data_IF_012000695354
#
_entry.id   IF_012000695354
#
_cell.length_a   1.000
_cell.length_b   1.000
_cell.length_c   1.000
_cell.angle_alpha   90.00
_cell.angle_beta   90.00
_cell.angle_gamma   90.00
#
_symmetry.space_group_name_H-M   'P 1'
#
loop_
_entity.id
_entity.type
_entity.pdbx_description
1 polymer ?
#
# COMPACT_ATOMS: atom_id res chain seq x y z
N UNK A 1 -16.39 6.52 -18.12
CA UNK A 1 -15.57 7.02 -17.15
C UNK A 1 -16.11 6.96 -15.77
N UNK A 2 -15.90 5.80 -15.11
CA UNK A 2 -16.11 5.98 -13.78
C UNK A 2 -15.47 6.96 -13.45
N UNK A 3 -16.60 7.80 -12.39
CA UNK A 3 -15.86 8.71 -11.65
C UNK A 3 -14.71 9.69 -12.20
N UNK A 4 -14.95 10.10 -13.64
CA UNK A 4 -13.99 10.95 -14.12
C UNK A 4 -12.53 10.33 -13.79
N UNK A 5 -12.19 9.66 -13.78
CA UNK A 5 -10.69 8.79 -13.38
C UNK A 5 -10.88 8.13 -14.59
N UNK A 6 -9.31 8.64 -15.51
CA UNK A 6 -9.05 8.01 -16.73
C UNK A 6 -7.94 6.64 -15.96
N UNK A 7 -8.83 5.30 -16.81
CA UNK A 7 -7.84 4.31 -16.68
C UNK A 7 -6.59 4.28 -17.53
N UNK A 8 -5.28 4.49 -17.36
CA UNK A 8 -4.20 4.40 -17.85
C UNK A 8 -3.86 2.71 -17.52
N UNK A 9 -3.37 1.93 -19.08
CA UNK A 9 -2.83 0.98 -19.10
C UNK A 9 -1.31 0.75 -18.22
N UNK A 10 -1.10 -0.14 -17.23
CA UNK A 10 0.16 -0.39 -17.02
C UNK A 10 1.01 -1.82 -17.54
N UNK A 11 2.12 -0.52 -18.07
CA UNK A 11 3.05 -1.19 -19.34
C UNK A 11 3.85 -2.48 -18.19
N UNK A 12 3.99 -3.66 -18.51
CA UNK A 12 4.10 -4.51 -17.81
C UNK A 12 6.20 -4.50 -18.03
N UNK A 13 6.60 -3.97 -16.62
CA UNK A 13 8.41 -3.55 -16.37
C UNK A 13 8.50 -1.94 -16.59
N UNK A 14 7.68 -1.73 -16.98
CA UNK A 14 8.29 0.04 -16.47
C UNK A 14 7.96 0.77 -15.13
N UNK A 15 9.11 0.73 -14.53
CA UNK A 15 9.74 0.57 -13.56
C UNK A 15 9.30 2.43 -12.58
N UNK A 16 9.06 3.26 -14.26
CA UNK A 16 8.59 4.27 -14.14
C UNK A 16 6.63 4.56 -13.27
N UNK A 17 6.26 3.73 -14.16
CA UNK A 17 4.78 3.67 -13.73
C UNK A 17 4.17 3.13 -12.53
N UNK A 18 4.92 1.34 -12.04
CA UNK A 18 4.64 0.85 -11.59
C UNK A 18 5.29 0.95 -10.33
N UNK A 19 6.33 2.33 -9.85
CA UNK A 19 7.61 2.29 -8.68
C UNK A 19 6.59 2.93 -7.55
N UNK A 20 5.29 3.47 -7.59
CA UNK A 20 4.68 3.89 -6.43
C UNK A 20 3.67 2.07 -5.94
N UNK A 21 3.05 1.35 -6.70
CA UNK A 21 2.90 -0.15 -6.49
C UNK A 21 3.83 -1.06 -5.82
N UNK A 22 5.01 -1.20 -6.68
CA UNK A 22 6.15 -1.82 -6.09
C UNK A 22 6.72 -0.85 -5.01
N UNK A 23 7.08 -0.11 -4.37
CA UNK A 23 6.99 0.62 -2.98
C UNK A 23 6.38 0.29 -1.77
N UNK A 24 5.03 0.47 -2.39
CA UNK A 24 4.07 0.12 -1.35
C UNK A 24 4.01 -1.42 -0.97
N UNK A 25 4.38 -2.28 -2.00
CA UNK A 25 4.32 -3.82 -2.04
C UNK A 25 5.75 -4.04 -1.10
N UNK A 26 6.53 -3.65 -1.18
CA UNK A 26 7.84 -3.99 -0.53
C UNK A 26 7.68 -3.42 0.81
N UNK A 27 6.97 -2.52 1.36
CA UNK A 27 6.69 -2.21 3.04
C UNK A 27 5.74 -2.83 3.41
N UNK A 28 4.66 -2.91 2.40
CA UNK A 28 3.11 -3.94 3.08
C UNK A 28 3.96 -5.10 3.52
N UNK A 29 4.40 -6.32 2.39
CA UNK A 29 5.19 -7.63 2.40
C UNK A 29 5.32 -8.20 3.78
N UNK A 30 6.76 -7.27 4.05
CA UNK A 30 7.25 -8.13 5.45
C UNK A 30 6.94 -7.89 6.27
N UNK A 31 5.95 -6.56 6.23
CA UNK A 31 5.11 -6.32 7.87
C UNK A 31 4.01 -6.75 8.26
N UNK A 32 2.56 -6.40 7.25
CA UNK A 32 1.41 -7.63 6.80
C UNK A 32 1.43 -8.94 6.76
N UNK A 33 2.31 -9.25 5.71
CA UNK A 33 1.94 -10.80 5.10
C UNK A 33 2.95 -11.57 5.88
N UNK A 34 3.96 -11.05 6.13
CA UNK A 34 5.21 -12.23 6.43
C UNK A 34 5.43 -12.68 8.37
N UNK A 35 4.76 -11.54 8.68
CA UNK A 35 4.40 -11.30 10.16
C UNK A 35 3.56 -12.16 11.24
N UNK A 36 2.60 -12.69 10.14
CA UNK A 36 1.18 -12.71 10.48
C UNK A 36 0.60 -13.89 9.98
N UNK A 37 0.72 -14.97 10.87
CA UNK A 37 -0.46 -16.04 10.04
C UNK A 37 -1.83 -15.63 10.54
N UNK A 38 -2.58 -15.59 9.65
CA UNK A 38 -3.99 -15.24 9.75
C UNK A 38 -5.00 -16.52 9.85
N UNK A 39 -5.51 -16.34 11.12
CA UNK A 39 -6.35 -17.90 10.91
C UNK A 39 -8.28 -17.65 10.62
N UNK A 40 -8.43 -15.99 10.37
CA UNK A 40 -9.69 -15.14 9.91
C UNK A 40 -9.63 -14.04 9.29
N UNK A 41 -10.37 -13.86 8.04
CA UNK A 41 -9.89 -12.12 7.36
C UNK A 41 -10.36 -11.79 8.44
N UNK A 42 -11.45 -11.70 9.12
CA UNK A 42 -11.36 -10.06 10.01
C UNK A 42 -10.15 -9.80 10.59
N UNK A 43 -9.14 -10.94 11.42
CA UNK A 43 -7.67 -10.32 11.80
C UNK A 43 -6.81 -9.91 10.58
N UNK A 44 -6.94 -10.64 9.46
CA UNK A 44 -6.33 -9.90 8.67
C UNK A 44 -6.88 -7.96 7.78
N UNK A 45 -7.75 -7.99 8.15
CA UNK A 45 -8.42 -6.96 8.23
C UNK A 45 -7.85 -5.92 9.14
N UNK A 46 -8.27 -5.96 10.45
CA UNK A 46 -7.98 -5.49 11.82
C UNK A 46 -6.26 -5.30 11.84
N UNK A 47 -5.83 -5.68 10.98
CA UNK A 47 -4.04 -5.41 11.03
C UNK A 47 -3.65 -4.78 9.76
N UNK A 48 -4.57 -4.60 8.93
CA UNK A 48 -4.16 -3.61 7.86
C UNK A 48 -4.69 -2.33 7.86
N UNK A 49 -6.03 -2.24 8.57
CA UNK A 49 -6.43 -1.25 9.20
C UNK A 49 -5.42 -0.27 9.88
N UNK A 50 -4.72 -0.90 11.01
CA UNK A 50 -3.36 -0.83 11.57
C UNK A 50 -2.11 -0.15 11.04
N UNK A 51 -2.17 -1.09 10.29
CA UNK A 51 -0.91 -0.86 9.14
C UNK A 51 -1.23 0.42 8.48
N UNK A 52 -1.97 0.42 7.82
CA UNK A 52 -2.68 2.03 7.05
C UNK A 52 -2.89 2.88 7.88
N UNK A 53 -3.19 3.34 8.85
CA UNK A 53 -2.78 4.25 9.82
C UNK A 53 -1.70 4.47 10.07
N UNK A 54 -0.57 3.57 10.60
CA UNK A 54 0.49 3.95 11.03
C UNK A 54 1.83 4.30 9.46
N UNK A 55 1.10 3.41 8.54
CA UNK A 55 1.90 3.95 6.67
C UNK A 55 1.15 5.55 6.82
N UNK A 56 0.06 5.80 7.29
CA UNK A 56 -0.20 6.58 6.47
C UNK A 56 0.10 8.17 7.38
N UNK A 57 0.17 7.83 8.68
CA UNK A 57 0.96 8.99 9.95
C UNK A 57 2.24 9.24 9.52
N UNK A 58 2.91 7.98 8.90
CA UNK A 58 4.38 8.13 8.60
C UNK A 58 5.05 8.97 7.52
N UNK A 59 3.86 8.62 6.39
CA UNK A 59 3.80 9.64 4.99
C UNK A 59 3.75 10.74 5.39
N UNK A 60 2.66 11.06 5.98
CA UNK A 60 2.16 12.46 6.17
C UNK A 60 3.35 13.52 6.79
N UNK A 61 4.07 13.02 7.99
CA UNK A 61 4.97 13.74 8.51
C UNK A 61 5.94 13.79 8.03
N UNK A 62 6.77 12.72 6.81
CA UNK A 62 7.66 12.98 5.87
C UNK A 62 7.40 13.62 4.99
N UNK A 63 6.42 13.75 4.30
CA UNK A 63 6.02 14.99 3.46
C UNK A 63 5.86 16.63 3.84
N UNK A 64 5.14 16.77 5.31
CA UNK A 64 5.54 18.12 6.21
C UNK A 64 5.93 18.87 6.59
N UNK A 65 7.62 17.61 6.57
CA UNK A 65 8.56 18.17 7.18
C UNK A 65 10.00 18.60 5.44
N UNK A 66 9.16 18.50 4.53
CA UNK A 66 10.00 19.01 3.29
C UNK A 66 9.55 20.78 2.60
#
# INVERSE_FOLDING_TARGET
>A
MINGVAMADIQSGSLYQNGYIERFKRTYCPVVLNLYFFNQLEQARKVIEEWLTVYGTEKLMRHSAM
#
